data_IF_132216990689
#
_entry.id   IF_132216990689
#
_cell.length_a   1.000
_cell.length_b   1.000
_cell.length_c   1.000
_cell.angle_alpha   90.00
_cell.angle_beta   90.00
_cell.angle_gamma   90.00
#
_symmetry.space_group_name_H-M   'P 1'
#
loop_
_entity.id
_entity.type
_entity.pdbx_description
1 polymer ?
#
# COMPACT_ATOMS: atom_id res chain seq x y z
N UNK A 1 -14.97 -6.74 1.57
CA UNK A 1 -14.76 -5.81 0.42
C UNK A 1 -15.28 -4.53 0.36
N UNK A 2 -15.00 -3.19 0.40
CA UNK A 2 -15.46 -1.92 0.25
C UNK A 2 -15.95 -1.76 -1.14
N UNK A 3 -16.78 -1.97 -1.68
CA UNK A 3 -17.23 -2.04 -3.19
C UNK A 3 -17.05 -0.78 -3.55
N UNK A 4 -16.66 0.13 -2.80
CA UNK A 4 -16.08 2.20 -3.48
C UNK A 4 -14.66 1.84 -3.86
N UNK A 5 -13.73 1.25 -3.17
CA UNK A 5 -12.23 1.66 -3.15
C UNK A 5 -11.98 0.12 -3.66
N UNK A 6 -11.14 -0.29 -5.18
CA UNK A 6 -10.47 -1.22 -5.31
C UNK A 6 -9.11 -0.86 -5.22
N UNK A 7 -8.44 -2.09 -5.24
CA UNK A 7 -6.98 -2.30 -5.23
C UNK A 7 -6.53 -1.47 -6.08
N UNK A 8 -5.42 -0.78 -6.29
CA UNK A 8 -4.37 -0.06 -6.99
C UNK A 8 -3.67 -1.19 -7.89
N UNK A 9 -3.20 -0.46 -9.27
CA UNK A 9 -2.84 -1.38 -10.28
C UNK A 9 -1.28 -2.13 -9.75
N UNK A 10 -1.21 -3.48 -9.96
CA UNK A 10 0.55 -3.69 -9.40
C UNK A 10 0.50 -3.62 -7.53
N UNK A 11 -1.00 -4.39 -7.07
CA UNK A 11 -0.73 -4.20 -5.57
C UNK A 11 -0.60 -5.75 -5.21
N UNK A 12 0.35 -5.80 -4.39
CA UNK A 12 0.45 -7.40 -3.54
C UNK A 12 0.80 -7.13 -2.28
N UNK A 13 0.10 -7.78 -1.75
CA UNK A 13 -0.40 -7.57 -0.61
C UNK A 13 0.05 -9.48 0.60
N UNK A 14 0.44 -8.87 1.73
CA UNK A 14 1.52 -10.04 2.65
C UNK A 14 0.98 -10.09 4.39
N UNK A 15 1.69 -11.03 4.83
CA UNK A 15 1.72 -10.62 6.47
C UNK A 15 2.60 -11.08 6.76
N UNK A 16 3.55 -10.58 7.68
CA UNK A 16 4.49 -10.57 8.67
C UNK A 16 4.64 -11.22 9.93
N UNK A 17 4.63 -12.44 10.29
CA UNK A 17 5.03 -12.56 11.56
C UNK A 17 6.00 -12.28 12.46
N UNK A 18 5.80 -11.44 13.88
CA UNK A 18 6.57 -11.22 14.52
C UNK A 18 6.74 -11.78 15.38
N UNK A 19 7.82 -11.77 16.14
CA UNK A 19 9.01 -12.64 17.13
C UNK A 19 7.87 -13.16 18.14
N UNK A 20 6.66 -12.05 18.57
CA UNK A 20 5.87 -12.89 19.66
C UNK A 20 4.85 -13.28 18.80
N UNK A 21 4.92 -13.38 17.78
CA UNK A 21 3.69 -14.36 16.95
C UNK A 21 3.15 -13.77 16.07
N UNK A 22 2.60 -12.29 16.35
CA UNK A 22 1.61 -11.13 15.66
C UNK A 22 1.79 -11.15 14.18
N UNK A 23 0.57 -11.54 13.76
CA UNK A 23 0.73 -11.62 12.11
C UNK A 23 0.06 -9.56 11.82
N UNK A 24 1.08 -9.11 11.15
CA UNK A 24 0.99 -7.73 10.29
C UNK A 24 0.49 -7.83 9.05
N UNK A 25 -0.78 -7.37 8.61
CA UNK A 25 -0.88 -7.23 7.21
C UNK A 25 0.20 -6.20 6.33
N UNK A 26 0.78 -6.35 5.45
CA UNK A 26 1.46 -5.53 4.50
C UNK A 26 1.02 -5.22 3.10
N UNK A 27 1.04 -4.01 2.16
CA UNK A 27 0.59 -3.99 1.22
C UNK A 27 2.29 -3.63 0.48
N UNK A 28 2.25 -3.96 -0.85
CA UNK A 28 3.04 -2.86 -1.67
C UNK A 28 2.67 -2.52 -2.85
N UNK A 29 2.69 -1.25 -3.80
CA UNK A 29 2.12 -0.88 -4.61
C UNK A 29 3.01 -0.50 -5.43
N UNK A 30 3.32 -1.21 -6.72
CA UNK A 30 4.61 -0.35 -7.39
C UNK A 30 3.94 0.85 -8.30
N UNK A 31 5.50 2.06 -8.45
CA UNK A 31 4.57 2.89 -9.16
C UNK A 31 4.28 2.30 -10.72
N UNK A 32 3.57 3.33 -10.97
CA UNK A 32 3.00 3.14 -12.65
C UNK A 32 3.54 4.01 -13.49
N UNK A 33 4.06 5.25 -13.23
CA UNK A 33 4.80 5.87 -14.11
C UNK A 33 5.87 5.77 -14.16
N UNK A 34 6.70 6.73 -15.14
CA UNK A 34 8.48 7.06 -15.03
C UNK A 34 8.53 8.37 -15.35
N UNK A 35 9.53 8.86 -14.62
CA UNK A 35 10.72 8.16 -14.07
C UNK A 35 10.36 7.55 -12.56
N UNK A 36 11.05 6.90 -12.34
CA UNK A 36 11.01 5.91 -10.87
C UNK A 36 11.69 6.94 -9.80
N UNK A 37 10.67 7.50 -8.69
CA UNK A 37 11.36 8.47 -8.33
C UNK A 37 11.58 8.10 -6.36
N UNK A 38 10.95 6.48 -6.50
CA UNK A 38 11.59 5.91 -5.40
C UNK A 38 10.37 5.12 -4.49
N UNK A 39 10.50 5.45 -3.01
CA UNK A 39 9.20 4.90 -2.85
C UNK A 39 8.94 5.53 -1.37
N UNK A 40 7.58 5.48 -1.20
CA UNK A 40 6.89 5.77 -0.45
C UNK A 40 6.83 4.65 0.91
N UNK A 41 6.94 4.86 2.37
CA UNK A 41 6.58 3.72 3.08
C UNK A 41 5.18 4.59 3.93
N UNK A 42 4.23 4.25 3.72
CA UNK A 42 2.77 4.73 4.40
C UNK A 42 2.79 3.59 5.75
N UNK A 43 2.58 4.29 6.75
CA UNK A 43 2.15 3.81 7.99
C UNK A 43 0.75 4.04 8.59
N UNK A 44 0.06 3.09 8.52
CA UNK A 44 -1.39 3.34 8.87
C UNK A 44 -1.68 4.10 10.61
N UNK A 45 -2.75 4.94 10.57
CA UNK A 45 -3.45 4.36 11.94
C UNK A 45 -3.65 3.66 13.05
N UNK A 46 -3.79 3.32 13.64
CA UNK A 46 -4.02 2.83 15.06
C UNK A 46 -5.66 2.23 14.34
N UNK A 47 -6.06 0.79 14.39
CA UNK A 47 -7.14 0.50 14.01
C UNK A 47 -7.58 1.04 12.53
N UNK A 48 -6.34 1.34 11.31
CA UNK A 48 -6.98 1.70 10.33
C UNK A 48 -6.66 0.43 9.12
N UNK A 49 -7.51 0.62 8.37
CA UNK A 49 -7.33 -0.70 7.50
C UNK A 49 -6.39 0.20 5.93
N UNK A 50 -5.49 -0.59 5.07
CA UNK A 50 -4.88 -0.40 4.30
C UNK A 50 -5.57 0.18 3.08
N UNK A 51 -6.53 -0.63 2.78
CA UNK A 51 -7.89 -0.09 2.37
C UNK A 51 -8.74 1.32 1.87
N UNK A 52 -8.50 2.33 3.06
CA UNK A 52 -8.51 3.37 3.08
C UNK A 52 -7.44 4.57 2.99
N UNK A 53 -6.05 3.89 1.78
CA UNK A 53 -5.67 4.54 1.46
C UNK A 53 -5.39 4.45 0.21
N UNK A 54 -6.18 3.09 -0.47
CA UNK A 54 -6.11 3.55 -1.91
C UNK A 54 -5.91 4.57 -2.90
N UNK A 55 -6.72 5.05 -2.51
CA UNK A 55 -6.63 6.73 -3.43
C UNK A 55 -4.93 7.19 -3.57
N UNK A 56 -5.12 7.62 -2.24
CA UNK A 56 -3.45 8.17 -1.88
C UNK A 56 -2.27 7.73 -2.58
N UNK A 57 -2.55 6.19 -2.45
CA UNK A 57 -1.59 5.11 -2.99
C UNK A 57 -1.47 5.48 -4.59
N UNK A 58 -2.61 5.65 -5.43
CA UNK A 58 -2.90 5.57 -6.65
C UNK A 58 -2.41 6.92 -7.04
N UNK A 59 -2.54 8.01 -6.33
CA UNK A 59 -2.04 9.53 -6.53
C UNK A 59 -0.42 9.14 -6.58
N UNK A 60 0.48 8.79 -5.35
CA UNK A 60 1.51 8.37 -5.24
C UNK A 60 2.32 7.47 -6.44
N UNK A 61 1.40 6.74 -7.01
CA UNK A 61 2.23 5.48 -8.09
C UNK A 61 2.28 6.00 -9.50
N UNK A 62 1.11 7.57 -9.68
CA UNK A 62 0.76 7.55 -10.99
C UNK A 62 1.74 9.31 -11.16
N UNK A 63 2.32 9.68 -9.87
CA UNK A 63 3.63 10.17 -10.01
C UNK A 63 5.24 9.58 -9.51
N UNK A 64 5.02 8.18 -10.06
CA UNK A 64 6.36 7.63 -10.32
C UNK A 64 6.81 7.19 -8.81
N UNK A 65 6.04 7.41 -7.88
CA UNK A 65 6.76 6.54 -6.77
C UNK A 65 5.96 5.08 -6.41
N UNK A 66 6.75 4.19 -5.75
CA UNK A 66 6.31 2.89 -5.34
C UNK A 66 5.65 3.30 -3.58
N UNK A 67 4.74 2.22 -3.43
CA UNK A 67 4.15 2.82 -2.10
C UNK A 67 4.61 1.20 -1.32
N UNK A 68 4.82 1.14 -0.18
CA UNK A 68 4.71 0.48 0.69
C UNK A 68 4.64 0.29 2.53
#
# INVERSE_FOLDING_TARGET
MTEDNPAPRNAASGFFTTPDGKKIRYGVFAAVARPLLGTVVLLTGRNECIEKYFETIRDLADRGFGVA
#
